data_IF_805141842924
#
_entry.id   IF_805141842924
#
_cell.length_a   1.000
_cell.length_b   1.000
_cell.length_c   1.000
_cell.angle_alpha   90.00
_cell.angle_beta   90.00
_cell.angle_gamma   90.00
#
_symmetry.space_group_name_H-M   'P 1'
#
loop_
_entity.id
_entity.type
_entity.pdbx_description
1 polymer ?
#
# COMPACT_ATOMS: atom_id res chain seq x y z
N UNK A 1 -10.23 -15.08 26.24
CA UNK A 1 -11.07 -13.89 26.34
C UNK A 1 -12.46 -13.91 26.78
N UNK A 2 -13.18 -13.13 27.17
CA UNK A 2 -14.08 -13.08 27.64
C UNK A 2 -15.33 -12.87 26.54
N UNK A 3 -16.42 -13.52 26.35
CA UNK A 3 -17.69 -13.15 25.44
C UNK A 3 -17.79 -11.51 25.00
N UNK A 4 -17.54 -10.48 25.77
CA UNK A 4 -17.44 -8.90 26.01
C UNK A 4 -16.55 -8.69 24.93
N UNK A 5 -15.03 -9.07 25.40
CA UNK A 5 -13.87 -9.03 24.69
C UNK A 5 -14.17 -9.62 22.65
N UNK A 6 -14.28 -10.63 22.79
CA UNK A 6 -14.74 -11.34 21.46
C UNK A 6 -16.00 -10.65 20.79
N UNK A 7 -17.03 -10.10 21.24
CA UNK A 7 -17.89 -9.30 20.60
C UNK A 7 -17.09 -7.85 19.92
N UNK A 8 -16.15 -6.95 20.55
CA UNK A 8 -16.02 -5.88 20.85
C UNK A 8 -15.12 -6.01 19.49
N UNK A 9 -13.93 -7.09 19.68
CA UNK A 9 -13.42 -7.13 18.21
C UNK A 9 -14.16 -7.85 17.12
N UNK A 10 -15.43 -8.35 16.61
CA UNK A 10 -15.88 -8.55 15.63
C UNK A 10 -17.17 -6.91 15.47
N UNK A 11 -17.15 -6.42 16.55
CA UNK A 11 -17.92 -4.95 15.52
C UNK A 11 -16.87 -4.00 15.22
N UNK A 12 -15.57 -4.27 15.90
CA UNK A 12 -14.26 -3.47 15.28
C UNK A 12 -13.76 -4.02 13.75
N UNK A 13 -13.61 -5.25 13.71
CA UNK A 13 -13.62 -5.26 12.43
C UNK A 13 -14.28 -5.38 11.32
N UNK A 14 -16.24 -5.73 11.85
CA UNK A 14 -17.10 -5.41 11.03
C UNK A 14 -17.03 -3.77 10.04
N UNK A 15 -16.57 -2.26 11.18
CA UNK A 15 -16.35 -1.72 10.83
C UNK A 15 -15.16 -1.69 10.15
N UNK A 16 -14.00 -1.66 9.94
CA UNK A 16 -13.04 -1.92 9.37
C UNK A 16 -13.47 -1.90 7.87
N UNK A 17 -14.09 -3.73 7.45
CA UNK A 17 -14.58 -4.22 6.32
C UNK A 17 -15.76 -3.01 5.87
N UNK A 18 -16.33 -2.91 6.62
CA UNK A 18 -17.48 -1.96 6.25
C UNK A 18 -16.74 -0.70 5.40
N UNK A 19 -16.09 -0.37 6.00
CA UNK A 19 -15.66 1.32 5.37
C UNK A 19 -14.22 0.61 4.09
N UNK A 20 -13.54 -0.62 4.08
CA UNK A 20 -13.07 -0.69 3.25
C UNK A 20 -13.57 -0.80 1.37
N UNK A 21 -15.17 -1.73 2.14
CA UNK A 21 -15.95 -1.90 1.17
C UNK A 21 -16.44 -0.50 0.40
N UNK A 22 -17.11 0.72 1.27
CA UNK A 22 -17.70 2.21 1.25
C UNK A 22 -16.81 2.81 0.38
N UNK A 23 -15.38 3.00 0.52
CA UNK A 23 -14.16 3.24 0.14
C UNK A 23 -13.99 3.07 -1.58
N UNK A 24 -14.25 1.51 -1.87
CA UNK A 24 -14.03 1.36 -3.06
C UNK A 24 -15.41 1.67 -3.76
N UNK A 25 -16.26 1.48 -3.03
CA UNK A 25 -17.87 2.16 -3.99
C UNK A 25 -17.74 3.60 -4.27
N UNK A 26 -17.18 4.86 -3.14
CA UNK A 26 -18.22 5.97 -3.56
C UNK A 26 -16.39 6.77 -3.33
N UNK A 27 -15.43 5.97 -2.95
CA UNK A 27 -14.31 7.00 -2.42
C UNK A 27 -13.94 7.46 -0.93
N UNK A 28 -13.07 7.86 -0.57
CA UNK A 28 -13.12 8.04 1.26
C UNK A 28 -13.79 10.04 1.30
N UNK A 29 -13.64 10.11 0.04
CA UNK A 29 -13.78 12.31 0.27
C UNK A 29 -15.48 12.13 0.74
N UNK A 30 -16.02 11.15 -0.13
CA UNK A 30 -17.59 10.95 -0.14
C UNK A 30 -17.77 10.18 1.09
N UNK A 31 -17.20 10.12 1.77
CA UNK A 31 -17.64 8.45 2.91
C UNK A 31 -17.84 9.46 4.17
N UNK A 32 -19.22 9.02 4.86
CA UNK A 32 -19.05 9.93 5.88
C UNK A 32 -19.31 8.89 7.08
N UNK A 33 -19.07 9.12 8.59
CA UNK A 33 -19.27 7.98 9.83
C UNK A 33 -20.55 7.69 9.37
N UNK A 34 -21.68 8.42 9.12
CA UNK A 34 -23.09 7.47 9.12
C UNK A 34 -22.86 6.43 8.20
N UNK A 35 -22.77 6.54 7.16
CA UNK A 35 -22.42 5.50 5.91
C UNK A 35 -21.89 4.59 6.80
N UNK A 36 -20.53 4.50 7.45
CA UNK A 36 -20.32 3.48 7.98
C UNK A 36 -20.93 2.43 9.06
N UNK A 37 -21.79 3.28 9.81
CA UNK A 37 -22.49 2.72 10.48
C UNK A 37 -23.62 2.65 10.82
N UNK A 38 -24.34 2.81 9.16
CA UNK A 38 -25.39 2.17 8.85
C UNK A 38 -25.32 1.10 8.21
N UNK A 39 -24.27 1.09 7.42
CA UNK A 39 -23.80 -0.15 6.69
C UNK A 39 -23.35 -1.12 7.58
N UNK A 40 -22.88 -1.35 8.81
CA UNK A 40 -22.48 -1.86 9.47
C UNK A 40 -23.45 -2.38 10.50
N UNK A 41 -24.32 -1.61 10.19
CA UNK A 41 -25.68 -1.85 11.27
C UNK A 41 -25.59 -1.62 12.94
N UNK A 42 -24.94 -0.71 13.37
CA UNK A 42 -24.52 -0.29 14.76
C UNK A 42 -24.92 1.37 14.86
N UNK A 43 -25.40 1.76 16.32
CA UNK A 43 -25.32 2.94 16.38
C UNK A 43 -24.01 4.02 16.05
N UNK A 44 -24.39 5.58 16.18
CA UNK A 44 -23.10 6.18 15.63
C UNK A 44 -22.22 6.19 17.02
N UNK A 45 -22.95 6.54 17.75
CA UNK A 45 -21.67 5.93 19.62
C UNK A 45 -21.09 4.91 19.55
N UNK A 46 -21.00 4.12 18.47
CA UNK A 46 -20.38 2.66 18.62
C UNK A 46 -19.50 3.03 17.43
N UNK A 47 -19.43 3.70 16.83
CA UNK A 47 -18.12 3.85 15.82
C UNK A 47 -17.10 4.52 16.71
N UNK A 48 -17.36 5.65 17.47
CA UNK A 48 -16.26 6.83 18.30
C UNK A 48 -16.03 5.68 19.43
N UNK A 49 -16.48 4.43 19.91
CA UNK A 49 -16.15 3.71 21.06
C UNK A 49 -14.47 3.31 20.27
N UNK A 50 -14.40 3.19 18.95
CA UNK A 50 -13.20 2.34 18.56
C UNK A 50 -12.24 3.34 17.59
N UNK A 51 -13.01 4.55 17.07
CA UNK A 51 -12.29 5.23 16.02
C UNK A 51 -12.70 6.89 16.35
N UNK A 52 -11.74 7.88 16.67
CA UNK A 52 -12.35 9.17 17.22
C UNK A 52 -12.56 9.61 15.84
N UNK A 53 -11.88 9.16 14.53
CA UNK A 53 -12.07 10.08 13.16
C UNK A 53 -12.37 8.99 12.33
N UNK A 54 -12.82 9.30 10.71
CA UNK A 54 -12.62 8.43 9.95
C UNK A 54 -11.49 8.40 9.18
N UNK A 55 -10.40 9.70 9.72
CA UNK A 55 -9.15 8.88 9.24
C UNK A 55 -8.49 8.04 9.96
N UNK A 56 -8.53 7.71 10.75
CA UNK A 56 -8.08 6.67 12.02
C UNK A 56 -8.57 5.09 11.63
N UNK A 57 -9.61 5.16 10.97
CA UNK A 57 -9.88 3.62 10.68
C UNK A 57 -9.57 3.55 9.42
N UNK A 58 -9.28 4.64 8.37
CA UNK A 58 -8.65 4.51 6.60
C UNK A 58 -6.94 4.10 7.24
N UNK A 59 -6.68 5.11 8.17
CA UNK A 59 -4.89 4.05 8.55
C UNK A 59 -4.50 3.17 9.14
N UNK A 60 -5.70 2.38 9.70
CA UNK A 60 -6.03 0.75 10.08
C UNK A 60 -6.13 -0.06 9.05
N UNK A 61 -7.11 0.53 8.19
CA UNK A 61 -7.07 -0.01 6.55
C UNK A 61 -5.53 -0.76 6.37
N UNK A 62 -5.14 0.60 6.15
CA UNK A 62 -3.82 0.47 5.37
C UNK A 62 -2.67 0.16 6.16
N UNK A 63 -2.81 -0.16 7.18
CA UNK A 63 -1.90 -0.76 8.02
C UNK A 63 -2.05 -2.44 8.29
N UNK A 64 -3.40 -2.64 7.81
CA UNK A 64 -3.89 -4.04 7.28
C UNK A 64 -3.27 -4.59 6.45
N UNK A 65 -3.20 -3.70 5.54
CA UNK A 65 -2.72 -4.07 4.01
C UNK A 65 -1.42 -4.23 3.63
N UNK A 66 -0.95 -3.22 4.16
CA UNK A 66 0.74 -3.36 4.46
C UNK A 66 1.36 -5.05 5.48
N UNK A 67 0.87 -5.16 6.38
CA UNK A 67 0.39 -6.55 7.57
C UNK A 67 0.50 -7.72 6.33
N UNK A 68 -0.80 -7.57 5.42
CA UNK A 68 -1.12 -8.57 4.36
C UNK A 68 0.14 -8.82 3.29
N UNK A 69 0.41 -7.81 2.99
CA UNK A 69 1.83 -7.62 1.72
C UNK A 69 2.88 -8.18 2.69
N UNK A 70 3.17 -7.87 4.18
CA UNK A 70 4.40 -8.45 4.56
C UNK A 70 4.20 -9.96 4.91
N UNK A 71 3.27 -10.28 5.26
CA UNK A 71 3.04 -11.89 5.11
C UNK A 71 2.86 -12.29 4.01
N UNK A 72 3.17 -11.83 2.26
CA UNK A 72 3.40 -12.36 1.31
C UNK A 72 4.74 -13.00 1.19
N UNK A 73 5.51 -11.67 1.70
CA UNK A 73 6.37 -11.48 1.26
C UNK A 73 7.58 -12.52 2.61
N UNK A 74 7.05 -12.72 3.47
CA UNK A 74 7.82 -13.90 4.67
C UNK A 74 7.43 -15.57 3.98
N UNK A 75 6.72 -15.33 3.25
CA UNK A 75 6.44 -17.01 2.41
C UNK A 75 7.40 -16.96 1.31
N UNK A 76 7.94 -16.00 1.00
CA UNK A 76 9.22 -15.92 0.18
C UNK A 76 10.23 -15.44 0.52
N UNK A 77 10.11 -15.55 1.92
CA UNK A 77 11.91 -15.08 2.60
C UNK A 77 13.19 -15.41 1.77
N UNK A 78 12.83 -16.96 1.41
CA UNK A 78 14.03 -17.31 0.80
C UNK A 78 14.56 -17.15 -0.93
N UNK A 79 13.25 -16.09 -1.05
CA UNK A 79 14.02 -15.85 -2.37
C UNK A 79 14.54 -14.29 -2.84
N UNK A 80 15.09 -14.24 -3.92
CA UNK A 80 15.94 -13.03 -4.40
C UNK A 80 15.38 -11.93 -4.30
N UNK A 81 16.10 -10.70 -3.80
CA UNK A 81 15.51 -9.83 -3.96
C UNK A 81 14.94 -9.01 -5.16
N UNK A 82 15.07 -9.08 -6.16
CA UNK A 82 14.28 -8.97 -7.25
C UNK A 82 12.76 -9.56 -7.22
N UNK A 83 12.79 -10.84 -7.05
CA UNK A 83 11.52 -11.57 -6.31
C UNK A 83 11.02 -10.56 -5.80
N UNK A 84 11.79 -10.56 -4.17
CA UNK A 84 10.69 -9.46 -3.58
C UNK A 84 10.09 -8.32 -3.91
N UNK A 85 10.92 -7.79 -4.45
CA UNK A 85 10.48 -6.65 -5.04
C UNK A 85 9.35 -6.55 -5.80
N UNK A 86 9.50 -7.37 -7.06
CA UNK A 86 8.47 -8.27 -8.09
C UNK A 86 7.24 -8.06 -7.36
N UNK A 87 7.45 -8.97 -6.13
CA UNK A 87 5.96 -9.34 -5.81
C UNK A 87 5.35 -8.22 -4.67
N UNK A 88 6.02 -7.10 -4.65
CA UNK A 88 5.76 -5.87 -3.52
C UNK A 88 5.69 -4.99 -4.55
N UNK A 89 5.70 -4.67 -5.85
CA UNK A 89 5.34 -3.96 -7.53
C UNK A 89 3.59 -4.52 -7.53
N UNK A 90 3.54 -5.74 -7.49
CA UNK A 90 2.37 -6.80 -7.45
C UNK A 90 1.48 -6.74 -6.86
N UNK A 91 1.37 -6.71 -5.47
CA UNK A 91 0.74 -6.54 -4.36
C UNK A 91 0.15 -5.04 -4.89
N UNK A 92 0.75 -3.98 -4.86
CA UNK A 92 1.16 -2.84 -4.95
C UNK A 92 -0.44 -2.10 -6.25
N UNK A 93 0.01 -2.93 -6.94
CA UNK A 93 -0.77 -2.37 -8.46
C UNK A 93 -2.38 -3.23 -8.51
N UNK A 94 -1.96 -4.50 -7.88
CA UNK A 94 -3.58 -5.09 -7.62
C UNK A 94 -4.35 -4.66 -6.50
N UNK A 95 -3.70 -3.41 -5.54
CA UNK A 95 -4.39 -3.32 -4.78
C UNK A 95 -5.17 -2.12 -5.51
N UNK A 96 -4.34 -0.98 -5.84
CA UNK A 96 -4.45 0.03 -6.92
C UNK A 96 -5.57 -0.41 -7.81
N UNK A 97 -5.75 -1.19 -8.50
CA UNK A 97 -6.68 -2.00 -9.41
C UNK A 97 -7.84 -2.31 -8.50
N UNK A 98 -8.18 -2.71 -7.54
CA UNK A 98 -8.96 -2.90 -6.31
C UNK A 98 -9.97 -1.74 -6.57
N UNK A 99 -9.97 -0.79 -6.73
CA UNK A 99 -10.53 0.42 -6.68
C UNK A 99 -10.77 0.56 -7.95
N UNK A 100 -12.22 1.07 -8.39
CA UNK A 100 -13.06 2.01 -9.41
C UNK A 100 -11.73 2.88 -9.27
N UNK A 101 -11.61 3.49 -11.16
CA UNK A 101 -10.51 4.43 -11.62
C UNK A 101 -10.64 5.74 -11.31
N UNK A 102 -11.79 5.91 -10.86
CA UNK A 102 -12.66 7.40 -10.99
C UNK A 102 -11.88 7.87 -9.75
N UNK A 103 -12.18 6.56 -8.53
CA UNK A 103 -11.82 7.05 -7.23
C UNK A 103 -10.22 7.03 -7.07
N UNK A 104 -9.45 6.58 -7.71
CA UNK A 104 -7.83 6.48 -7.77
C UNK A 104 -7.78 8.23 -8.23
N UNK A 105 -8.45 8.66 -9.20
CA UNK A 105 -8.14 9.93 -9.52
C UNK A 105 -9.18 10.96 -8.44
N UNK A 106 -9.61 10.94 -8.07
CA UNK A 106 -9.99 11.28 -6.61
C UNK A 106 -8.99 11.55 -5.75
N UNK A 107 -8.63 10.32 -5.63
CA UNK A 107 -7.63 10.48 -4.37
C UNK A 107 -6.42 10.88 -4.79
N UNK A 108 -5.63 11.12 -6.04
CA UNK A 108 -4.46 11.55 -6.67
C UNK A 108 -4.82 12.98 -6.64
N UNK A 109 -6.21 13.19 -6.96
CA UNK A 109 -6.38 14.80 -6.78
C UNK A 109 -6.14 15.70 -5.29
N UNK A 110 -6.93 14.82 -4.59
CA UNK A 110 -6.62 15.40 -3.22
C UNK A 110 -4.83 15.29 -2.45
N UNK A 111 -4.38 14.41 -3.13
CA UNK A 111 -2.53 14.84 -2.85
C UNK A 111 -2.04 15.85 -3.38
N UNK A 112 -2.47 16.27 -4.71
CA UNK A 112 -1.84 17.36 -5.14
C UNK A 112 -2.61 18.54 -4.96
N UNK A 113 -3.96 18.85 -4.38
CA UNK A 113 -4.59 20.05 -3.72
C UNK A 113 -4.46 19.91 -2.79
N UNK A 114 -3.64 19.45 -1.93
CA UNK A 114 -3.29 19.10 -0.36
C UNK A 114 -3.27 20.60 0.17
N UNK A 115 -3.95 21.24 0.88
CA UNK A 115 -3.87 22.23 1.96
C UNK A 115 -3.28 22.00 2.91
N UNK A 116 -2.46 23.40 3.17
CA UNK A 116 -1.82 23.11 4.29
C UNK A 116 -2.27 22.79 6.07
N UNK A 117 -1.74 21.81 6.30
CA UNK A 117 -1.81 21.06 7.78
C UNK A 117 -3.05 19.97 7.77
N UNK A 118 -2.75 19.47 6.50
CA UNK A 118 -3.51 18.26 6.54
C UNK A 118 -2.20 16.55 6.55
N UNK A 119 -2.53 16.02 6.99
CA UNK A 119 -2.01 14.69 6.78
C UNK A 119 -3.22 13.64 5.60
N UNK A 120 -2.55 13.96 4.27
CA UNK A 120 -3.33 13.31 4.02
C UNK A 120 -3.17 11.91 3.17
N UNK A 121 -4.19 10.92 3.21
CA UNK A 121 -3.50 9.31 2.97
C UNK A 121 -2.79 9.32 2.38
N UNK A 122 -2.53 10.28 1.16
CA UNK A 122 -1.60 9.94 0.00
C UNK A 122 -0.03 9.61 0.64
N UNK A 123 -0.05 10.63 1.56
CA UNK A 123 1.46 11.10 2.50
C UNK A 123 1.70 9.71 3.57
N UNK A 124 0.48 9.52 4.30
CA UNK A 124 0.87 8.39 5.02
C UNK A 124 1.43 7.27 4.45
N UNK A 125 0.18 6.29 2.67
CA UNK A 125 0.80 5.75 2.24
C UNK A 125 1.96 5.76 1.57
N UNK A 126 3.09 6.82 1.02
CA UNK A 126 3.98 6.80 0.39
C UNK A 126 5.14 6.53 1.90
N UNK A 127 4.87 6.92 2.92
CA UNK A 127 5.55 6.44 4.03
C UNK A 127 6.00 5.43 4.16
N UNK A 128 4.64 4.75 4.68
CA UNK A 128 4.73 2.97 4.42
C UNK A 128 4.89 2.63 3.19
N UNK A 129 5.04 2.98 2.45
CA UNK A 129 5.66 2.54 0.95
C UNK A 129 6.91 2.56 0.82
N UNK A 130 7.64 3.52 1.34
CA UNK A 130 8.99 3.70 1.43
C UNK A 130 9.87 3.11 2.69
N UNK A 131 8.91 3.32 4.22
CA UNK A 131 9.48 1.71 4.64
C UNK A 131 9.91 0.48 4.60
N UNK A 132 8.51 0.14 4.17
CA UNK A 132 8.70 -1.26 3.05
C UNK A 132 9.74 -1.66 2.36
N UNK A 133 9.99 -0.57 1.36
CA UNK A 133 10.84 -0.74 0.19
C UNK A 133 12.44 -0.42 1.18
N UNK A 134 12.57 0.14 2.28
CA UNK A 134 14.14 0.14 3.14
C UNK A 134 14.00 -0.98 3.40
N UNK A 135 12.90 -1.11 4.00
CA UNK A 135 13.02 -2.83 5.20
C UNK A 135 13.36 -3.98 4.29
N UNK A 136 12.98 -4.19 2.92
CA UNK A 136 13.29 -5.40 1.83
C UNK A 136 15.20 -5.09 1.61
N UNK A 137 15.45 -3.80 0.82
CA UNK A 137 16.70 -3.33 0.52
C UNK A 137 17.66 -3.30 2.01
N UNK A 138 17.27 -3.24 3.21
CA UNK A 138 17.89 -3.14 4.18
C UNK A 138 18.02 -4.91 4.55
N UNK A 139 17.33 -5.45 4.45
CA UNK A 139 17.46 -7.00 4.11
C UNK A 139 18.01 -7.56 3.61
N UNK A 140 18.25 -7.27 2.61
CA UNK A 140 19.26 -8.16 1.43
C UNK A 140 20.43 -7.60 1.25
N UNK A 141 21.12 -6.32 1.88
CA UNK A 141 22.50 -6.02 2.17
C UNK A 141 22.57 -6.96 3.21
N UNK A 142 21.97 -6.90 4.31
CA UNK A 142 22.48 -7.63 6.09
C UNK A 142 22.49 -9.37 5.58
N UNK A 143 21.80 -9.56 4.42
CA UNK A 143 22.21 -11.21 4.22
C UNK A 143 22.99 -11.38 3.40
N UNK A 144 23.85 -10.24 2.83
CA UNK A 144 24.97 -10.55 1.57
C UNK A 144 24.44 -10.44 -0.16
N UNK A 145 23.30 -10.45 -0.14
CA UNK A 145 22.39 -10.44 -1.64
C UNK A 145 23.32 -8.92 -2.32
N UNK A 146 23.22 -7.88 -1.32
CA UNK A 146 23.26 -6.24 -2.00
C UNK A 146 24.82 -6.39 -1.30
N UNK A 147 25.41 -5.57 -2.05
CA UNK A 147 26.61 -4.94 -1.38
C UNK A 147 26.34 -3.44 -0.40
N UNK A 148 27.33 -3.75 0.46
CA UNK A 148 27.52 -2.77 1.66
C UNK A 148 27.29 -0.88 1.64
N UNK A 149 27.84 -1.12 0.32
CA UNK A 149 27.82 0.46 -0.21
C UNK A 149 26.39 0.93 -1.17
N UNK A 150 25.30 -0.29 -1.25
CA UNK A 150 24.44 0.11 -2.03
C UNK A 150 23.30 1.64 -1.73
N UNK A 151 22.76 2.21 -2.49
CA UNK A 151 22.80 3.34 -1.91
C UNK A 151 20.66 3.29 -1.49
N UNK A 152 20.55 3.13 -0.70
CA UNK A 152 19.29 2.41 -0.56
C UNK A 152 18.12 3.21 -0.36
N UNK A 153 18.29 4.52 -0.13
CA UNK A 153 17.42 5.85 0.06
C UNK A 153 17.30 6.07 -1.63
N UNK A 154 18.11 6.05 -2.31
CA UNK A 154 18.03 6.67 -3.99
C UNK A 154 17.20 5.24 -4.73
N UNK A 155 18.02 4.19 -4.34
CA UNK A 155 16.63 3.05 -4.92
C UNK A 155 15.65 2.96 -4.53
N UNK A 156 14.95 3.34 -3.48
CA UNK A 156 13.66 3.28 -2.78
C UNK A 156 12.90 4.59 -3.53
N UNK A 157 13.47 5.72 -3.66
CA UNK A 157 13.02 7.15 -4.37
C UNK A 157 13.09 6.41 -5.93
N UNK A 158 13.76 5.94 -6.56
CA UNK A 158 13.61 5.42 -8.44
C UNK A 158 12.10 4.29 -8.20
N UNK A 159 12.19 3.64 -7.31
CA UNK A 159 11.27 2.50 -7.58
C UNK A 159 10.05 2.94 -6.76
N UNK A 160 10.00 3.52 -6.21
CA UNK A 160 8.70 4.38 -5.83
C UNK A 160 8.20 5.29 -6.45
N UNK A 161 8.67 5.92 -7.63
CA UNK A 161 9.04 6.96 -8.61
C UNK A 161 7.97 6.22 -9.51
N UNK A 162 8.80 5.15 -10.06
CA UNK A 162 7.90 3.91 -11.16
C UNK A 162 6.56 3.26 -10.38
N UNK A 163 6.66 3.30 -9.31
CA UNK A 163 5.67 2.21 -8.31
C UNK A 163 4.22 3.19 -8.83
N UNK A 164 4.61 4.62 -8.48
CA UNK A 164 3.31 5.72 -8.56
C UNK A 164 3.09 6.26 -9.71
N UNK A 165 4.35 6.23 -10.67
CA UNK A 165 4.11 6.21 -11.99
C UNK A 165 3.11 5.64 -12.95
N UNK A 166 3.15 3.86 -12.61
CA UNK A 166 2.56 3.30 -13.30
C UNK A 166 1.13 3.85 -12.75
N UNK A 167 0.57 3.59 -11.54
CA UNK A 167 -0.90 4.27 -11.82
C UNK A 167 -1.15 5.19 -12.29
N UNK A 168 -0.77 5.94 -11.72
CA UNK A 168 -0.62 7.50 -12.69
C UNK A 168 -1.08 7.92 -14.22
N UNK A 169 -0.26 6.75 -15.08
CA UNK A 169 -0.49 6.26 -16.34
C UNK A 169 -1.72 5.68 -16.39
N UNK A 170 -1.79 4.47 -15.75
CA UNK A 170 -3.47 4.12 -15.83
C UNK A 170 -4.65 4.90 -15.53
N UNK A 171 -4.77 5.92 -14.31
CA UNK A 171 -5.49 6.88 -14.69
C UNK A 171 -5.61 8.10 -15.68
N UNK A 172 -4.36 8.48 -16.35
CA UNK A 172 -4.26 9.52 -16.85
C UNK A 172 -4.45 8.73 -18.80
N UNK A 173 -4.42 7.71 -18.59
CA UNK A 173 -4.96 6.49 -19.62
C UNK A 173 -6.50 6.10 -19.96
N UNK A 174 -7.67 6.53 -19.04
CA UNK A 174 -8.71 6.11 -18.79
C UNK A 174 -8.70 4.64 -19.08
N UNK A 175 -7.64 3.95 -18.18
CA UNK A 175 -7.94 2.66 -18.32
C UNK A 175 -6.69 1.95 -19.18
N UNK A 176 -6.51 2.66 -20.27
CA UNK A 176 -5.87 2.10 -21.69
C UNK A 176 -4.75 1.61 -20.99
N UNK A 177 -3.95 2.30 -20.40
CA UNK A 177 -2.54 1.59 -19.73
C UNK A 177 -3.12 0.55 -19.18
N UNK A 178 -1.93 -0.75 -19.10
CA UNK A 178 -2.07 -2.01 -18.54
C UNK A 178 -0.87 -1.98 -17.43
N UNK A 179 -1.04 -1.50 -15.88
CA UNK A 179 -0.44 -1.28 -15.42
C UNK A 179 0.02 -2.67 -14.97
N UNK A 180 -0.33 -3.75 -14.61
CA UNK A 180 -0.28 -5.42 -14.84
C UNK A 180 1.33 -5.47 -15.62
N UNK A 181 1.05 -5.12 -16.77
CA UNK A 181 1.72 -5.37 -17.62
C UNK A 181 3.05 -4.99 -17.63
N UNK A 182 3.09 -3.14 -17.40
CA UNK A 182 4.02 -2.66 -17.15
C UNK A 182 4.65 -3.03 -15.89
N UNK A 183 4.20 -3.50 -14.57
CA UNK A 183 5.40 -4.10 -13.60
C UNK A 183 5.87 -5.43 -14.20
N UNK A 184 5.37 -6.26 -14.82
CA UNK A 184 6.31 -7.43 -15.58
C UNK A 184 7.33 -7.17 -16.75
N UNK A 185 7.13 -5.82 -17.56
CA UNK A 185 8.13 -5.33 -18.04
C UNK A 185 9.24 -4.48 -17.54
N UNK A 186 8.68 -3.88 -16.19
CA UNK A 186 9.63 -2.93 -15.47
C UNK A 186 10.72 -3.69 -14.62
N UNK A 187 10.06 -5.20 -14.15
CA UNK A 187 10.83 -5.94 -13.38
C UNK A 187 11.89 -6.85 -14.33
N UNK A 188 11.53 -7.33 -15.11
CA UNK A 188 12.43 -7.88 -16.18
C UNK A 188 13.30 -7.05 -16.77
N UNK A 189 13.34 -6.12 -17.40
CA UNK A 189 13.60 -4.75 -18.39
C UNK A 189 15.08 -4.16 -17.11
N UNK A 190 14.17 -3.28 -16.54
CA UNK A 190 14.63 -1.79 -15.62
C UNK A 190 15.52 -2.75 -14.28
N UNK A 191 14.30 -3.11 -13.03
CA UNK A 191 14.91 -3.30 -11.96
C UNK A 191 15.95 -4.16 -11.74
N UNK A 192 16.20 -5.98 -12.63
CA UNK A 192 17.09 -6.30 -12.51
C UNK A 192 18.48 -5.63 -13.03
N UNK A 193 18.27 -4.48 -13.86
CA UNK A 193 19.38 -3.73 -14.39
C UNK A 193 19.91 -2.97 -13.51
N UNK A 194 18.99 -2.32 -12.44
CA UNK A 194 19.06 -1.25 -11.62
C UNK A 194 19.84 -1.68 -10.54
N UNK A 195 19.40 -3.33 -9.69
CA UNK A 195 19.87 -3.95 -8.84
C UNK A 195 20.80 -4.76 -8.99
N UNK A 196 21.22 -5.43 -9.64
CA UNK A 196 21.94 -5.73 -11.00
C UNK A 196 23.58 -5.25 -10.72
N UNK A 197 23.55 -4.26 -10.82
CA UNK A 197 24.61 -3.22 -10.29
C UNK A 197 25.28 -3.13 -9.09
N UNK A 198 24.26 -3.38 -8.11
CA UNK A 198 24.36 -3.98 -6.11
C UNK A 198 24.16 -5.38 -6.14
N UNK A 199 24.54 -5.89 -7.03
CA UNK A 199 24.43 -7.37 -6.34
C UNK A 199 25.76 -8.04 -5.42
N UNK A 200 26.36 -8.73 -4.61
CA UNK A 200 27.32 -9.20 -4.28
C UNK A 200 27.75 -10.16 -5.03
N UNK A 201 29.01 -10.28 -6.17
CA UNK A 201 29.30 -10.99 -6.75
C UNK A 201 29.59 -12.60 -5.79
N UNK A 202 28.58 -13.30 -5.85
CA UNK A 202 28.94 -14.83 -5.79
C UNK A 202 30.15 -15.44 -6.35
N UNK A 203 31.17 -15.52 -4.83
CA UNK A 203 32.46 -15.84 -5.67
C UNK A 203 31.86 -17.19 -5.81
N UNK A 204 32.56 -18.31 -7.01
CA UNK A 204 32.36 -19.25 -7.16
C UNK A 204 32.86 -20.09 -6.75
#
# INVERSE_FOLDING_TARGET
MSARQENALKTRQKLLDVTNELIKEKGFYKLSIGDITERAGVAKGTFYIYFRHKEEIVLEICKNLFKETQLKLDEIKDSNIIEKLCLYFDCFIKEVQSYKIHIVREWLKGIVEKKENSDSMGTIKWLYDNEMLKNILFEAVENKELKSNTPINTLCEIILTQMYGMFTCWCMSDGNFNPEKAVKDFCEIQLKTIIGNYMENKRR
#
